data_IF_633273090736
#
_entry.id   IF_633273090736
#
_cell.length_a   1.000
_cell.length_b   1.000
_cell.length_c   1.000
_cell.angle_alpha   90.00
_cell.angle_beta   90.00
_cell.angle_gamma   90.00
#
_symmetry.space_group_name_H-M   'P 1'
#
loop_
_entity.id
_entity.type
_entity.pdbx_description
1 polymer ?
#
# COMPACT_ATOMS: atom_id res chain seq x y z
N UNK A 1 -2.54 -0.61 10.71
CA UNK A 1 -1.69 -1.18 10.89
C UNK A 1 -0.27 -0.57 10.81
N UNK A 2 0.67 -0.54 11.97
CA UNK A 2 2.06 -0.08 12.48
C UNK A 2 2.92 -1.27 12.45
N UNK A 3 3.86 -1.66 10.95
CA UNK A 3 4.86 -2.19 10.71
C UNK A 3 6.10 -1.64 10.38
N UNK A 4 6.13 -0.63 9.36
CA UNK A 4 7.10 0.02 9.21
C UNK A 4 7.81 0.79 10.18
N UNK A 5 9.49 0.90 10.44
CA UNK A 5 10.12 1.58 11.37
C UNK A 5 11.05 2.42 10.54
N UNK A 6 11.74 3.65 11.00
CA UNK A 6 12.79 4.36 9.78
C UNK A 6 14.09 4.00 9.90
N UNK A 7 14.28 2.59 10.20
CA UNK A 7 15.51 1.76 9.30
C UNK A 7 15.17 0.38 8.41
N UNK A 8 13.56 0.17 9.23
CA UNK A 8 13.22 -1.18 8.17
C UNK A 8 11.75 -0.86 7.46
N UNK A 9 11.65 -0.35 6.19
CA UNK A 9 10.63 -0.81 5.36
C UNK A 9 10.21 -2.22 3.93
N UNK A 10 10.75 -1.66 3.26
CA UNK A 10 10.79 -2.84 2.21
C UNK A 10 11.44 -4.06 2.96
N UNK A 11 12.81 -4.11 4.00
CA UNK A 11 13.49 -5.59 4.64
C UNK A 11 12.61 -5.11 6.07
N UNK A 12 11.13 -5.96 5.64
CA UNK A 12 10.86 -6.15 7.29
C UNK A 12 11.08 -7.06 8.33
N UNK A 13 12.35 -7.57 7.65
CA UNK A 13 13.11 -8.36 8.54
C UNK A 13 13.57 -7.73 9.39
N UNK A 14 14.42 -6.45 8.89
CA UNK A 14 15.20 -5.48 10.42
C UNK A 14 14.23 -4.70 10.83
N UNK A 15 13.06 -5.52 11.48
CA UNK A 15 12.40 -4.59 12.37
C UNK A 15 13.06 -4.68 14.02
N UNK A 16 12.99 -3.58 14.55
CA UNK A 16 14.24 -3.33 15.77
C UNK A 16 12.74 -3.39 16.99
N UNK A 17 11.24 -3.57 17.28
CA UNK A 17 10.50 -3.00 17.73
C UNK A 17 10.77 -4.64 18.32
N UNK A 18 10.55 -4.59 19.99
CA UNK A 18 10.45 -5.58 20.88
C UNK A 18 9.01 -5.73 21.39
N UNK A 19 8.67 -6.92 22.11
CA UNK A 19 7.42 -7.14 22.65
C UNK A 19 8.40 -8.20 23.79
N UNK A 20 8.01 -8.05 24.96
CA UNK A 20 8.27 -9.11 26.41
C UNK A 20 7.35 -9.04 27.02
N UNK A 21 7.15 -10.60 27.07
CA UNK A 21 6.27 -11.08 28.45
C UNK A 21 6.68 -11.09 29.71
N UNK A 22 6.14 -10.23 30.36
CA UNK A 22 6.29 -9.54 31.90
C UNK A 22 5.23 -10.38 32.63
N UNK A 23 5.46 -12.17 33.34
CA UNK A 23 4.83 -12.43 33.39
C UNK A 23 4.02 -12.25 34.82
N UNK A 24 4.94 -11.86 35.73
CA UNK A 24 4.09 -11.01 37.02
C UNK A 24 2.72 -10.56 36.76
N UNK A 25 2.70 -9.86 36.01
CA UNK A 25 1.56 -8.73 35.44
C UNK A 25 0.61 -9.55 34.33
N UNK A 26 1.33 -10.36 33.57
CA UNK A 26 0.51 -11.17 32.36
C UNK A 26 0.18 -10.43 31.37
N UNK A 27 1.21 -9.17 31.12
CA UNK A 27 1.25 -8.20 29.88
C UNK A 27 2.70 -8.68 29.24
N UNK A 28 2.30 -8.37 27.70
CA UNK A 28 3.56 -7.72 27.12
C UNK A 28 4.00 -6.11 27.30
N UNK A 29 5.17 -5.90 27.11
CA UNK A 29 5.73 -4.84 27.33
C UNK A 29 6.29 -4.82 25.72
N UNK A 30 5.92 -3.70 25.17
CA UNK A 30 6.34 -3.42 23.91
C UNK A 30 7.19 -1.77 23.84
N UNK A 31 8.60 -1.92 22.90
CA UNK A 31 9.50 -0.84 22.73
C UNK A 31 9.67 -0.55 21.32
N UNK A 32 9.91 0.51 20.75
CA UNK A 32 9.78 0.86 19.49
C UNK A 32 9.13 2.07 18.57
N UNK A 33 9.26 2.47 18.02
CA UNK A 33 8.67 3.39 16.71
C UNK A 33 8.43 2.51 15.79
N UNK A 34 7.66 2.97 15.34
CA UNK A 34 7.09 3.14 14.39
C UNK A 34 6.36 4.25 12.76
N UNK A 35 6.72 4.20 11.85
CA UNK A 35 6.62 5.45 11.11
C UNK A 35 5.68 5.03 9.85
N UNK A 36 4.71 5.87 9.52
CA UNK A 36 3.91 6.02 7.97
C UNK A 36 2.53 5.27 8.59
N UNK A 37 2.07 4.99 10.00
CA UNK A 37 0.88 4.52 10.24
C UNK A 37 -0.17 5.43 9.86
N UNK A 38 -0.88 4.77 8.80
CA UNK A 38 -2.25 5.61 8.03
C UNK A 38 -3.26 5.52 9.28
N UNK A 39 -3.86 6.28 9.52
CA UNK A 39 -4.85 6.55 10.68
C UNK A 39 -4.72 6.32 12.04
N UNK A 40 -3.26 6.79 12.26
CA UNK A 40 -3.01 6.38 13.35
C UNK A 40 -3.43 7.97 14.69
N UNK A 41 -3.56 8.82 14.42
CA UNK A 41 -3.99 10.02 15.02
C UNK A 41 -5.47 10.05 15.38
N UNK A 42 -6.41 9.40 13.94
CA UNK A 42 -7.86 9.45 14.14
C UNK A 42 -7.78 8.01 15.43
N UNK A 43 -7.24 7.24 15.13
CA UNK A 43 -7.23 5.54 15.88
C UNK A 43 -7.04 6.20 17.35
N UNK A 44 -6.00 7.01 18.34
CA UNK A 44 -5.53 6.31 18.71
C UNK A 44 -5.72 8.07 19.78
N UNK A 45 -6.01 9.42 19.16
CA UNK A 45 -6.35 10.43 19.73
C UNK A 45 -7.94 11.07 19.68
N UNK A 46 -8.10 10.31 18.21
CA UNK A 46 -9.85 11.19 17.84
C UNK A 46 -10.96 10.10 18.23
N UNK A 47 -10.77 8.99 18.64
CA UNK A 47 -11.71 7.77 18.68
C UNK A 47 -11.23 6.54 19.71
N UNK A 48 -11.87 5.83 20.53
CA UNK A 48 -11.94 4.67 20.70
C UNK A 48 -11.55 3.73 20.12
N UNK A 49 -10.48 4.15 19.47
CA UNK A 49 -9.48 3.05 18.24
C UNK A 49 -8.37 2.02 18.81
N UNK A 50 -7.88 1.77 17.79
CA UNK A 50 -6.75 0.43 17.78
C UNK A 50 -5.93 1.12 17.06
N UNK A 51 -4.37 0.23 17.18
CA UNK A 51 -3.20 -0.36 16.47
C UNK A 51 -2.71 -1.42 16.49
N UNK A 52 -3.17 -2.22 15.25
CA UNK A 52 -2.31 -3.44 15.04
C UNK A 52 -0.49 -3.01 14.90
N UNK A 53 0.23 -3.41 16.23
CA UNK A 53 1.44 -3.38 15.85
C UNK A 53 1.93 -4.41 15.74
N UNK A 54 3.22 -4.57 14.80
CA UNK A 54 4.04 -5.83 14.55
C UNK A 54 5.74 -5.61 15.28
N UNK A 55 5.81 -6.53 16.12
CA UNK A 55 7.24 -6.35 16.89
C UNK A 55 7.75 -8.03 17.36
N UNK A 56 8.86 -7.66 17.62
CA UNK A 56 9.49 -9.14 17.69
C UNK A 56 9.21 -9.66 19.43
N UNK A 57 9.01 -11.25 19.63
CA UNK A 57 9.05 -11.59 20.96
C UNK A 57 10.24 -12.06 20.87
N UNK A 58 10.96 -12.91 19.88
CA UNK A 58 12.36 -13.29 19.98
C UNK A 58 13.04 -12.67 18.33
N UNK A 59 14.00 -11.44 18.79
CA UNK A 59 15.02 -10.89 18.26
C UNK A 59 15.79 -12.14 17.42
N UNK A 60 16.28 -13.07 18.26
CA UNK A 60 17.04 -13.81 17.50
C UNK A 60 16.88 -14.79 16.54
N UNK A 61 15.38 -15.37 16.66
CA UNK A 61 14.46 -16.13 15.93
C UNK A 61 14.44 -14.96 14.75
N UNK A 62 14.71 -14.39 14.58
CA UNK A 62 14.07 -13.38 13.31
C UNK A 62 12.81 -12.88 13.06
N UNK A 63 12.15 -13.70 11.47
CA UNK A 63 11.17 -13.31 11.49
C UNK A 63 10.29 -14.38 11.72
N UNK A 64 10.70 -15.42 12.29
CA UNK A 64 9.83 -16.37 13.61
C UNK A 64 9.41 -15.78 14.17
N UNK A 65 10.73 -14.48 15.19
CA UNK A 65 10.08 -14.16 15.98
C UNK A 65 8.63 -12.80 16.11
N UNK A 66 8.05 -12.58 15.21
CA UNK A 66 7.57 -11.29 14.76
C UNK A 66 6.49 -11.75 14.87
N UNK A 67 5.67 -10.91 15.81
CA UNK A 67 4.24 -10.95 15.92
C UNK A 67 3.73 -9.70 15.76
N UNK A 68 1.99 -9.72 16.05
CA UNK A 68 1.48 -8.31 16.22
C UNK A 68 0.36 -7.77 17.05
N UNK A 69 0.21 -7.18 17.99
CA UNK A 69 -0.26 -6.73 19.34
C UNK A 69 -1.51 -5.86 18.59
N UNK A 70 -2.19 -5.72 19.76
CA UNK A 70 -3.25 -4.89 19.82
C UNK A 70 -3.09 -4.20 20.32
N UNK A 71 -3.09 -2.30 20.06
CA UNK A 71 -2.61 -1.46 20.71
C UNK A 71 -3.80 -0.09 21.18
N UNK A 72 -4.35 -0.18 21.79
CA UNK A 72 -5.52 0.45 22.05
C UNK A 72 -5.63 1.73 22.39
N UNK A 73 -6.58 2.44 22.15
CA UNK A 73 -6.33 4.45 22.21
C UNK A 73 -6.16 4.21 24.12
N UNK A 74 -5.27 5.35 24.43
CA UNK A 74 -5.02 5.82 25.53
C UNK A 74 -4.26 4.36 26.49
N UNK A 75 -3.82 3.80 25.69
CA UNK A 75 -2.47 2.61 26.21
C UNK A 75 -1.49 3.48 26.98
N UNK A 76 -0.98 3.12 27.95
CA UNK A 76 0.15 4.12 28.59
C UNK A 76 1.59 3.73 28.05
N UNK A 77 2.15 4.32 27.34
CA UNK A 77 3.48 4.16 26.76
C UNK A 77 3.26 4.28 25.37
N UNK A 78 2.53 4.33 24.79
CA UNK A 78 1.74 4.65 23.24
C UNK A 78 1.46 6.13 22.76
N UNK A 79 2.02 6.50 22.36
CA UNK A 79 1.67 8.14 21.59
C UNK A 79 2.03 8.27 20.44
N UNK A 80 1.32 9.34 19.97
CA UNK A 80 1.84 9.99 18.94
C UNK A 80 2.78 10.55 18.70
N UNK A 81 3.92 11.36 17.79
CA UNK A 81 4.92 11.88 18.09
C UNK A 81 5.34 12.61 16.85
N UNK A 82 4.37 12.11 15.71
CA UNK A 82 4.63 13.32 14.41
C UNK A 82 3.29 12.93 13.48
N UNK A 83 2.82 14.03 12.87
CA UNK A 83 1.68 14.08 11.98
C UNK A 83 2.41 14.47 10.60
N UNK A 84 2.91 13.07 9.43
CA UNK A 84 3.62 12.85 7.78
C UNK A 84 2.82 14.32 7.68
N UNK A 85 3.59 15.35 6.78
CA UNK A 85 3.29 16.40 5.40
C UNK A 85 3.41 15.51 4.52
N UNK A 86 2.21 14.81 3.65
CA UNK A 86 2.34 14.30 2.15
C UNK A 86 2.00 15.39 1.28
N UNK A 87 2.70 14.36 0.10
CA UNK A 87 2.92 14.62 -1.34
C UNK A 87 1.16 14.63 -1.79
N UNK A 88 0.59 13.90 -1.89
CA UNK A 88 -0.89 13.17 -1.70
C UNK A 88 -1.86 12.60 -0.44
N UNK A 89 -3.32 12.34 -1.18
CA UNK A 89 -3.51 11.50 0.19
C UNK A 89 -3.80 12.39 1.56
N UNK A 90 -3.87 13.56 1.78
CA UNK A 90 -3.87 14.66 2.90
C UNK A 90 -4.75 14.58 3.24
N UNK A 91 -5.93 14.45 3.18
CA UNK A 91 -7.22 14.14 4.06
C UNK A 91 -6.93 12.52 4.89
N UNK A 92 -6.03 12.27 4.31
CA UNK A 92 -5.96 11.09 5.62
C UNK A 92 -4.64 11.18 6.34
N UNK A 93 -4.48 10.92 7.99
CA UNK A 93 -3.52 11.47 8.75
C UNK A 93 -3.00 9.80 8.18
N UNK A 94 -1.06 10.17 8.84
CA UNK A 94 -0.37 9.21 8.49
C UNK A 94 0.85 9.71 9.62
N UNK A 95 0.90 8.76 10.63
CA UNK A 95 2.09 9.22 11.92
C UNK A 95 2.73 8.15 12.07
N UNK A 96 3.75 8.59 13.21
CA UNK A 96 4.94 7.95 13.77
C UNK A 96 4.38 7.55 14.99
N UNK A 97 4.65 6.59 15.61
CA UNK A 97 4.19 6.05 16.86
C UNK A 97 5.51 5.60 17.77
N UNK A 98 4.98 6.23 18.92
CA UNK A 98 6.29 5.41 19.93
C UNK A 98 6.07 4.87 21.08
N UNK A 99 6.39 3.44 20.98
CA UNK A 99 6.51 2.22 22.05
C UNK A 99 7.20 2.47 23.10
N UNK A 100 6.88 3.05 23.95
CA UNK A 100 7.78 3.19 25.47
C UNK A 100 7.44 2.29 26.42
N UNK A 101 7.97 0.80 27.09
CA UNK A 101 7.21 0.30 28.04
C UNK A 101 5.69 0.41 28.18
N UNK A 102 5.25 0.30 26.49
CA UNK A 102 3.73 0.04 25.93
C UNK A 102 3.07 -1.28 26.68
N UNK A 103 2.41 -1.13 27.93
CA UNK A 103 1.99 -2.60 28.38
C UNK A 103 0.58 -3.09 27.40
N UNK A 104 0.38 -4.14 27.71
CA UNK A 104 -1.27 -4.73 26.51
C UNK A 104 -1.20 -5.88 27.20
N UNK A 105 -2.26 -6.14 27.71
CA UNK A 105 -2.77 -7.74 28.29
C UNK A 105 -2.11 -8.92 27.01
N UNK A 106 -1.94 -9.84 27.92
CA UNK A 106 -1.60 -10.56 27.07
C UNK A 106 -2.08 -11.38 25.76
N UNK A 107 -3.82 -11.16 26.04
CA UNK A 107 -4.63 -11.92 24.76
C UNK A 107 -4.44 -11.03 23.59
N UNK A 108 -3.70 -9.67 24.10
CA UNK A 108 -3.47 -9.04 22.45
C UNK A 108 -2.91 -9.09 21.67
N UNK A 109 -1.91 -10.15 21.95
CA UNK A 109 -1.15 -10.72 20.76
C UNK A 109 -1.76 -11.43 20.16
N UNK A 110 -2.11 -11.30 18.12
CA UNK A 110 -2.42 -11.90 17.48
C UNK A 110 -1.56 -13.15 17.03
N UNK A 111 -1.91 -14.03 17.38
CA UNK A 111 -1.25 -15.55 16.88
C UNK A 111 -0.70 -16.38 18.21
N UNK A 112 0.41 -17.11 17.70
CA UNK A 112 0.97 -17.94 18.96
C UNK A 112 1.96 -17.17 20.06
N UNK A 113 1.90 -16.77 21.41
CA UNK A 113 2.72 -16.34 21.89
C UNK A 113 3.94 -16.84 22.06
N UNK A 114 4.13 -18.23 21.60
CA UNK A 114 5.20 -18.77 21.61
C UNK A 114 6.02 -18.69 20.54
N UNK A 115 7.62 -18.93 19.76
CA UNK A 115 8.16 -18.94 18.95
C UNK A 115 8.24 -20.07 18.55
N UNK A 116 7.53 -21.35 17.50
CA UNK A 116 7.66 -21.90 16.58
C UNK A 116 9.02 -22.42 15.90
N UNK A 117 9.75 -22.98 15.28
CA UNK A 117 10.45 -22.99 14.81
C UNK A 117 10.19 -22.49 13.19
N UNK A 118 9.02 -22.08 12.79
CA UNK A 118 8.55 -22.28 11.70
C UNK A 118 8.02 -20.49 11.65
N UNK A 119 8.01 -20.15 10.53
CA UNK A 119 7.84 -18.38 10.04
C UNK A 119 6.38 -18.21 10.18
N UNK A 120 5.21 -19.14 10.46
CA UNK A 120 3.92 -18.72 10.38
C UNK A 120 3.35 -17.34 10.66
N UNK A 121 4.16 -16.88 11.80
CA UNK A 121 3.22 -15.37 11.85
C UNK A 121 3.88 -14.35 11.00
N UNK A 122 4.83 -14.65 10.37
CA UNK A 122 5.60 -13.82 8.92
C UNK A 122 4.56 -14.31 8.20
N UNK A 123 4.33 -15.50 7.18
CA UNK A 123 3.40 -15.92 6.39
C UNK A 123 2.11 -15.45 6.71
N UNK A 124 1.65 -15.30 7.81
CA UNK A 124 0.13 -14.42 7.90
C UNK A 124 0.39 -13.06 7.40
N UNK A 125 1.64 -12.60 8.00
CA UNK A 125 1.44 -11.12 7.42
C UNK A 125 1.61 -11.07 5.86
N UNK A 126 2.37 -11.79 4.84
CA UNK A 126 2.86 -12.13 3.58
C UNK A 126 0.93 -12.42 3.24
N UNK A 127 0.02 -13.27 3.56
CA UNK A 127 -0.92 -13.43 3.50
C UNK A 127 -2.04 -12.71 3.49
N UNK A 128 -1.58 -11.49 4.41
CA UNK A 128 -2.48 -10.10 4.61
C UNK A 128 -2.05 -9.04 3.31
N UNK A 129 -0.80 -9.22 2.89
CA UNK A 129 -0.01 -8.38 1.96
C UNK A 129 -1.16 -8.72 0.78
N UNK A 130 -0.84 -10.00 0.44
CA UNK A 130 -1.56 -10.90 -1.31
C UNK A 130 -3.10 -10.69 -0.97
N UNK A 131 -3.65 -10.68 -0.02
CA UNK A 131 -4.80 -9.57 -0.04
C UNK A 131 -4.99 -8.72 -0.43
N UNK A 132 -4.45 -7.49 0.20
CA UNK A 132 -4.50 -6.29 0.24
C UNK A 132 -3.52 -5.31 -0.85
N UNK A 133 -3.08 -5.90 -1.59
CA UNK A 133 -2.39 -5.60 -2.97
C UNK A 133 -3.27 -5.46 -4.13
N UNK A 134 -4.28 -6.23 -4.40
CA UNK A 134 -5.07 -6.29 -5.56
C UNK A 134 -6.12 -4.74 -4.85
N UNK A 135 -6.66 -4.76 -3.65
CA UNK A 135 -7.54 -3.30 -3.18
C UNK A 135 -6.51 -2.27 -3.67
N UNK A 136 -5.48 -1.89 -3.42
CA UNK A 136 -4.55 -0.84 -4.22
C UNK A 136 -4.45 -0.35 -5.30
N UNK A 137 -4.53 -2.18 -5.60
CA UNK A 137 -4.74 -2.09 -7.52
C UNK A 137 -6.02 -1.44 -8.01
N UNK A 138 -6.78 -1.71 -7.43
CA UNK A 138 -8.19 -1.09 -7.62
C UNK A 138 -8.48 0.71 -7.23
N UNK A 139 -7.48 1.36 -6.14
CA UNK A 139 -7.61 2.69 -6.13
C UNK A 139 -7.12 3.43 -6.92
N UNK A 140 -5.93 2.72 -6.96
CA UNK A 140 -5.09 3.14 -8.91
C UNK A 140 -5.58 3.23 -9.91
N UNK A 141 -6.51 2.12 -10.28
CA UNK A 141 -7.23 2.15 -11.23
C UNK A 141 -8.49 3.21 -11.24
N UNK A 142 -9.29 3.45 -9.95
CA UNK A 142 -10.85 4.39 -10.13
C UNK A 142 -10.12 5.87 -10.27
N UNK A 143 -8.61 6.10 -9.67
CA UNK A 143 -7.62 7.55 -10.00
C UNK A 143 -7.73 7.58 -11.55
N UNK A 144 -7.07 6.60 -11.98
CA UNK A 144 -6.66 6.94 -13.83
C UNK A 144 -8.15 6.39 -14.45
N UNK A 145 -9.35 5.64 -14.16
CA UNK A 145 -10.55 5.93 -14.53
C UNK A 145 -11.35 7.51 -14.35
N UNK A 146 -11.31 7.76 -13.27
CA UNK A 146 -11.92 9.60 -12.61
C UNK A 146 -10.92 10.69 -14.25
N UNK A 147 -9.32 10.15 -14.16
CA UNK A 147 -8.89 10.91 -14.63
C UNK A 147 -8.95 11.26 -15.95
N UNK A 148 -9.01 9.92 -17.21
CA UNK A 148 -9.42 9.70 -17.78
C UNK A 148 -10.58 10.17 -18.79
N UNK A 149 -12.10 9.93 -17.89
CA UNK A 149 -13.24 10.26 -18.04
C UNK A 149 -12.85 12.27 -17.93
N UNK A 150 -12.55 12.58 -16.86
CA UNK A 150 -12.56 13.77 -17.10
C UNK A 150 -11.44 14.54 -18.13
N UNK A 151 -10.32 13.88 -18.91
CA UNK A 151 -9.82 14.12 -19.89
C UNK A 151 -10.77 14.33 -20.98
N UNK A 152 -11.60 13.06 -21.40
CA UNK A 152 -12.07 13.04 -22.71
C UNK A 152 -13.21 14.04 -22.47
N UNK A 153 -14.33 14.03 -21.54
CA UNK A 153 -14.83 15.51 -21.05
C UNK A 153 -14.66 16.41 -21.38
N UNK A 154 -13.33 16.92 -21.12
CA UNK A 154 -12.82 18.45 -21.05
C UNK A 154 -11.97 18.71 -22.77
N UNK A 155 -11.88 17.56 -23.46
CA UNK A 155 -11.66 17.47 -24.79
C UNK A 155 -12.94 17.64 -25.68
N UNK A 156 -13.74 16.99 -25.70
CA UNK A 156 -14.97 17.41 -25.88
C UNK A 156 -15.72 18.33 -25.60
N UNK A 157 -15.78 19.08 -24.76
CA UNK A 157 -16.00 20.43 -24.13
C UNK A 157 -14.97 21.61 -25.54
N UNK A 158 -13.96 21.17 -25.75
CA UNK A 158 -13.47 22.01 -26.85
C UNK A 158 -13.48 21.80 -28.33
N UNK A 159 -14.35 20.67 -28.89
CA UNK A 159 -14.24 20.34 -29.88
C UNK A 159 -13.67 19.03 -30.82
N UNK A 160 -12.90 17.97 -29.57
CA UNK A 160 -11.83 16.86 -29.60
C UNK A 160 -12.72 16.17 -29.13
N UNK A 161 -12.96 14.94 -30.37
CA UNK A 161 -13.95 13.72 -30.55
C UNK A 161 -12.60 13.24 -30.69
N UNK A 162 -12.36 11.74 -29.68
CA UNK A 162 -11.49 10.74 -30.09
C UNK A 162 -12.12 9.12 -31.18
N UNK A 163 -11.56 9.59 -32.17
CA UNK A 163 -12.04 9.08 -33.47
C UNK A 163 -11.52 7.66 -33.29
N UNK A 164 -12.28 6.58 -32.71
CA UNK A 164 -11.76 5.28 -31.90
C UNK A 164 -11.78 4.15 -33.25
N UNK A 165 -12.31 4.19 -34.26
CA UNK A 165 -12.07 3.05 -35.38
C UNK A 165 -10.88 3.51 -36.67
N UNK A 166 -10.21 4.46 -36.76
CA UNK A 166 -8.81 4.84 -37.36
C UNK A 166 -8.25 4.28 -37.29
N UNK A 167 -6.88 3.80 -38.27
CA UNK A 167 -5.80 3.36 -37.95
C UNK A 167 -5.00 4.28 -37.29
N UNK A 168 -3.69 3.91 -36.56
CA UNK A 168 -3.34 4.85 -36.09
C UNK A 168 -2.48 6.09 -36.09
N UNK A 169 -2.06 6.37 -37.70
CA UNK A 169 -1.26 6.96 -38.85
C UNK A 169 -2.28 7.88 -38.66
N UNK A 170 -3.54 8.11 -38.44
CA UNK A 170 -4.77 9.24 -39.26
C UNK A 170 -4.97 9.56 -37.68
N UNK A 171 -4.38 9.35 -36.42
CA UNK A 171 -5.07 9.78 -35.23
C UNK A 171 -4.04 11.47 -35.26
N UNK A 172 -4.38 11.77 -34.52
CA UNK A 172 -3.79 13.17 -33.80
C UNK A 172 -3.30 12.94 -32.71
N UNK A 173 -1.92 13.43 -32.47
CA UNK A 173 -1.28 13.24 -30.93
C UNK A 173 -2.19 13.07 -30.05
N UNK A 174 -3.28 13.88 -30.05
CA UNK A 174 -4.10 13.86 -28.19
C UNK A 174 -4.80 13.09 -28.54
N UNK A 175 -5.93 12.29 -30.08
CA UNK A 175 -6.14 11.21 -29.85
C UNK A 175 -5.37 9.36 -29.49
N UNK A 176 -4.07 9.95 -29.90
CA UNK A 176 -3.16 8.77 -29.54
C UNK A 176 -2.73 8.41 -28.17
N UNK A 177 -2.48 10.13 -27.34
CA UNK A 177 -2.43 9.44 -25.83
C UNK A 177 -3.73 9.20 -25.34
N UNK A 178 -5.01 9.50 -25.57
CA UNK A 178 -6.07 9.55 -24.97
C UNK A 178 -6.32 7.89 -25.27
N UNK A 179 -5.97 7.26 -25.94
CA UNK A 179 -6.02 6.19 -26.45
C UNK A 179 -5.32 4.84 -25.56
N UNK A 180 -3.89 5.08 -25.74
CA UNK A 180 -3.06 4.36 -25.10
C UNK A 180 -3.25 4.67 -23.09
N UNK A 181 -3.94 5.97 -23.05
CA UNK A 181 -4.36 5.77 -21.83
C UNK A 181 -5.28 4.92 -21.47
N UNK A 182 -6.14 4.72 -22.17
CA UNK A 182 -7.22 3.62 -22.10
C UNK A 182 -7.15 2.53 -22.16
N UNK A 183 -6.11 1.96 -22.54
CA UNK A 183 -5.12 0.95 -23.10
C UNK A 183 -4.67 0.17 -21.96
N UNK A 184 -4.05 1.31 -21.14
CA UNK A 184 -2.97 1.09 -19.63
C UNK A 184 -4.18 0.97 -18.98
N UNK A 185 -5.00 1.71 -18.59
CA UNK A 185 -6.12 1.61 -17.84
C UNK A 185 -6.65 0.16 -17.78
N UNK A 186 -7.55 -0.16 -19.13
CA UNK A 186 -7.98 -1.29 -19.04
C UNK A 186 -7.13 -2.80 -18.72
N UNK A 187 -5.95 -2.44 -19.15
CA UNK A 187 -5.29 -3.62 -18.83
C UNK A 187 -4.73 -4.02 -17.06
N UNK A 188 -4.42 -2.89 -17.01
CA UNK A 188 -4.51 -2.45 -14.85
C UNK A 188 -5.57 -3.31 -14.56
N UNK A 189 -7.24 -3.01 -15.07
CA UNK A 189 -7.98 -3.44 -14.80
C UNK A 189 -8.19 -4.97 -14.65
N UNK A 190 -7.77 -5.75 -15.97
CA UNK A 190 -8.06 -6.82 -16.39
C UNK A 190 -7.37 -7.55 -15.19
N UNK A 191 -5.95 -6.96 -14.92
CA UNK A 191 -5.35 -7.69 -14.10
C UNK A 191 -5.37 -7.96 -12.30
N UNK A 192 -6.12 -6.76 -12.28
CA UNK A 192 -6.58 -6.35 -11.00
C UNK A 192 -7.47 -7.06 -10.42
N UNK A 193 -8.68 -7.27 -11.93
CA UNK A 193 -10.09 -8.35 -11.25
C UNK A 193 -9.35 -9.80 -11.68
N UNK A 194 -8.09 -9.99 -12.44
CA UNK A 194 -8.14 -11.78 -12.07
C UNK A 194 -7.33 -11.55 -10.58
N UNK A 195 -6.61 -10.89 -10.31
CA UNK A 195 -6.06 -10.91 -8.89
C UNK A 195 -7.17 -11.26 -8.18
N UNK A 196 -8.33 -10.31 -7.80
CA UNK A 196 -9.48 -10.32 -6.37
C UNK A 196 -10.44 -11.63 -7.08
N UNK A 197 -10.50 -12.12 -8.55
CA UNK A 197 -11.30 -13.18 -8.40
C UNK A 197 -10.53 -14.77 -8.52
N UNK A 198 -9.21 -14.97 -8.21
CA UNK A 198 -8.19 -16.08 -7.70
C UNK A 198 -8.22 -15.51 -5.86
N UNK A 199 -7.93 -14.77 -5.77
CA UNK A 199 -8.70 -14.52 -3.97
C UNK A 199 -9.89 -14.58 -3.76
N UNK A 200 -11.20 -14.72 -4.16
CA UNK A 200 -12.75 -14.95 -4.03
C UNK A 200 -12.44 -16.28 -3.98
N UNK A 201 -11.61 -17.20 -5.07
CA UNK A 201 -11.64 -18.55 -5.10
C UNK A 201 -10.85 -19.13 -4.44
N UNK A 202 -10.17 -18.74 -3.24
CA UNK A 202 -9.41 -19.14 -2.34
C UNK A 202 -7.77 -19.65 -3.72
N UNK A 203 -7.59 -18.87 -4.85
CA UNK A 203 -6.20 -19.58 -5.09
C UNK A 203 -5.51 -19.20 -5.15
N UNK A 204 -4.12 -19.71 -4.69
CA UNK A 204 -3.15 -19.05 -4.10
C UNK A 204 -2.27 -17.21 -5.66
N UNK A 205 -2.28 -16.14 -5.06
CA UNK A 205 -2.40 -15.57 -5.96
C UNK A 205 -0.80 -14.86 -5.74
N UNK A 206 -0.20 -14.89 -4.63
CA UNK A 206 0.92 -13.36 -4.99
C UNK A 206 1.51 -13.14 -6.19
N UNK A 207 1.52 -13.67 -7.00
CA UNK A 207 1.87 -13.27 -8.34
C UNK A 207 1.13 -12.45 -8.80
N UNK A 208 0.46 -12.56 -9.24
CA UNK A 208 -1.20 -11.91 -9.74
C UNK A 208 -0.95 -10.99 -9.23
N UNK A 209 -1.42 -10.72 -7.69
CA UNK A 209 -1.28 -9.86 -6.50
C UNK A 209 -0.43 -8.86 -7.04
N UNK A 210 1.02 -9.00 -6.94
CA UNK A 210 2.07 -8.42 -7.01
C UNK A 210 1.51 -7.80 -8.33
N UNK A 211 1.46 -7.89 -9.80
CA UNK A 211 1.70 -7.78 -11.21
C UNK A 211 0.46 -6.53 -11.19
N UNK A 212 -0.64 -7.09 -10.63
CA UNK A 212 -2.19 -6.03 -10.62
C UNK A 212 -1.17 -4.80 -9.50
N UNK A 213 -0.55 -4.89 -8.74
CA UNK A 213 -0.62 -3.19 -7.92
C UNK A 213 0.83 -2.48 -8.29
N UNK A 214 2.04 -3.69 -9.04
CA UNK A 214 2.84 -2.95 -9.87
C UNK A 214 2.87 -2.11 -11.42
N UNK A 215 1.75 -2.72 -11.90
CA UNK A 215 0.91 -2.24 -13.41
C UNK A 215 0.33 -0.87 -12.65
N UNK A 216 -0.41 -1.17 -12.08
CA UNK A 216 -1.62 0.28 -11.67
C UNK A 216 -1.19 1.25 -11.60
N UNK A 217 -0.08 0.78 -10.14
CA UNK A 217 0.46 1.62 -9.90
C UNK A 217 1.50 2.56 -10.40
N UNK A 218 2.29 2.02 -11.69
CA UNK A 218 2.78 2.64 -12.30
C UNK A 218 1.94 3.50 -13.57
N UNK A 219 1.19 2.93 -14.12
CA UNK A 219 0.67 3.73 -15.24
C UNK A 219 -0.60 4.37 -14.33
N UNK A 220 -1.31 4.90 -13.18
CA UNK A 220 -1.82 5.81 -12.94
C UNK A 220 -1.20 7.27 -13.06
N UNK A 221 0.75 7.17 -12.49
CA UNK A 221 0.84 8.39 -12.47
C UNK A 221 1.12 8.82 -13.71
N UNK A 222 1.53 7.78 -14.90
CA UNK A 222 1.86 8.27 -16.14
C UNK A 222 0.20 8.77 -16.64
N UNK A 223 -0.66 8.20 -16.29
CA UNK A 223 -2.32 8.57 -17.20
C UNK A 223 -2.64 10.35 -16.35
N UNK A 224 -2.01 10.24 -14.86
CA UNK A 224 -2.44 11.63 -13.76
C UNK A 224 -1.47 12.08 -14.69
N UNK A 225 -0.19 12.23 -15.16
CA UNK A 225 0.52 13.12 -15.32
C UNK A 225 0.59 13.76 -16.92
N UNK A 226 -0.06 12.53 -17.82
CA UNK A 226 -0.15 12.60 -19.33
C UNK A 226 -1.69 13.65 -19.49
N UNK A 227 -2.52 13.08 -18.56
CA UNK A 227 -3.97 14.27 -18.19
C UNK A 227 -3.65 15.80 -18.37
N UNK A 228 -2.39 15.55 -17.19
CA UNK A 228 -1.82 17.56 -16.59
C UNK A 228 -2.03 18.23 -17.74
N UNK A 229 -0.87 17.17 -19.11
CA UNK A 229 0.20 18.42 -20.08
C UNK A 229 -1.07 17.94 -20.99
N UNK A 230 -2.13 17.49 -21.45
CA UNK A 230 -3.15 17.72 -22.20
C UNK A 230 -4.06 18.39 -21.99
N UNK A 231 -4.52 18.74 -20.38
CA UNK A 231 -5.19 19.61 -20.45
C UNK A 231 -4.50 21.23 -19.91
N UNK A 232 -2.93 21.29 -19.69
CA UNK A 232 -2.26 22.64 -19.81
C UNK A 232 -2.54 22.97 -18.42
N UNK A 233 -2.50 24.45 -18.49
CA UNK A 233 -2.96 25.09 -17.23
C UNK A 233 -4.34 25.15 -16.77
N UNK A 234 -5.50 24.45 -17.19
CA UNK A 234 -6.30 24.32 -16.36
C UNK A 234 -5.94 22.80 -15.60
N UNK A 235 -5.17 21.72 -16.28
CA UNK A 235 -5.01 20.96 -15.28
C UNK A 235 -4.14 20.50 -14.38
N UNK A 236 -3.20 21.58 -14.60
CA UNK A 236 -2.32 22.45 -13.52
C UNK A 236 -3.31 23.21 -12.45
N UNK A 237 -4.44 23.63 -12.70
CA UNK A 237 -4.86 24.60 -11.20
C UNK A 237 -5.93 23.53 -11.00
N UNK A 238 -6.21 24.13 -9.44
CA UNK A 238 -7.12 23.51 -8.71
C UNK A 238 -8.35 24.17 -8.83
N UNK A 239 -8.58 24.33 -10.13
CA UNK A 239 -9.77 24.62 -10.43
C UNK A 239 -10.69 22.96 -10.70
N UNK A 240 -9.85 21.70 -11.14
CA UNK A 240 -9.84 20.45 -11.29
C UNK A 240 -9.74 19.93 -10.14
N UNK A 241 -9.55 18.45 -9.76
CA UNK A 241 -9.44 17.46 -9.32
C UNK A 241 -8.36 17.03 -9.58
N UNK A 242 -7.47 16.98 -10.90
CA UNK A 242 -6.78 16.75 -11.75
C UNK A 242 -4.97 16.62 -11.02
N UNK A 243 -4.99 17.61 -10.59
CA UNK A 243 -3.43 18.08 -9.52
C UNK A 243 -3.61 17.64 -8.67
N UNK A 244 -4.67 17.15 -7.77
CA UNK A 244 -4.67 16.50 -6.66
C UNK A 244 -4.64 15.21 -6.84
N UNK A 245 -5.16 14.34 -7.85
CA UNK A 245 -5.24 12.85 -8.34
C UNK A 245 -3.79 13.02 -8.81
N UNK A 246 -3.02 13.76 -9.43
CA UNK A 246 -1.55 13.74 -10.09
C UNK A 246 -1.08 13.06 -8.55
N UNK A 247 -1.07 13.98 -7.69
CA UNK A 247 -0.15 14.19 -6.24
C UNK A 247 -0.54 12.76 -5.46
N UNK A 248 -2.10 12.41 -5.26
CA UNK A 248 -2.62 11.13 -4.65
C UNK A 248 -2.25 9.93 -5.53
N UNK A 249 -2.09 9.59 -6.61
CA UNK A 249 -1.73 8.48 -7.78
C UNK A 249 -0.38 8.31 -6.91
N UNK A 250 0.73 8.80 -6.62
CA UNK A 250 2.30 8.36 -6.39
C UNK A 250 1.76 7.04 -5.39
N UNK A 251 1.33 7.52 -4.32
CA UNK A 251 1.27 6.53 -2.76
C UNK A 251 1.00 5.08 -3.03
N UNK A 252 -0.19 5.17 -4.63
CA UNK A 252 -0.06 3.58 -5.00
C UNK A 252 1.05 2.61 -5.23
N UNK A 253 2.44 3.35 -5.79
CA UNK A 253 3.18 2.66 -6.25
C UNK A 253 4.48 2.28 -4.53
N UNK A 254 3.90 2.95 -3.80
CA UNK A 254 4.80 2.60 -2.57
C UNK A 254 4.82 1.98 -1.45
N UNK A 255 3.12 2.31 -0.88
CA UNK A 255 2.86 1.68 0.22
C UNK A 255 2.43 0.30 -0.13
N UNK A 256 2.17 -0.78 0.67
CA UNK A 256 1.74 -2.30 0.17
C UNK A 256 2.74 -2.87 -0.44
N UNK A 257 4.01 -2.09 0.15
CA UNK A 257 5.51 -2.90 -0.92
C UNK A 257 5.52 -2.29 -2.18
N UNK A 258 6.78 -1.17 -2.02
CA UNK A 258 7.44 -1.03 -3.22
C UNK A 258 7.10 -1.52 -4.75
N UNK A 259 7.21 -0.72 -5.96
CA UNK A 259 6.89 -0.92 -7.13
C UNK A 259 8.14 -2.25 -7.54
N UNK A 260 9.09 -1.96 -6.80
CA UNK A 260 10.42 -2.83 -6.58
C UNK A 260 10.40 -3.82 -6.10
N UNK A 261 9.92 -4.08 -5.25
CA UNK A 261 9.78 -5.33 -3.70
C UNK A 261 8.53 -6.35 -5.31
N UNK A 262 7.39 -5.52 -5.23
CA UNK A 262 6.25 -6.57 -6.24
C UNK A 262 7.32 -6.94 -7.31
N UNK A 263 7.77 -6.20 -8.21
CA UNK A 263 8.69 -6.83 -9.18
C UNK A 263 9.88 -7.97 -9.19
N UNK A 264 10.45 -8.15 -8.02
CA UNK A 264 11.04 -8.95 -7.30
C UNK A 264 10.12 -10.19 -6.95
N UNK A 265 8.92 -9.76 -6.33
CA UNK A 265 8.33 -11.24 -6.06
C UNK A 265 7.56 -11.80 -7.60
N UNK A 266 7.60 -11.11 -8.54
CA UNK A 266 6.85 -11.62 -9.93
C UNK A 266 7.76 -12.32 -10.73
N UNK A 267 9.17 -11.79 -10.29
CA UNK A 267 10.32 -12.72 -11.09
C UNK A 267 10.74 -13.64 -10.08
N UNK A 268 10.65 -13.55 -8.90
CA UNK A 268 10.82 -14.83 -8.15
C UNK A 268 9.78 -15.88 -8.59
N UNK A 269 8.64 -15.59 -8.65
CA UNK A 269 7.37 -16.88 -8.61
C UNK A 269 7.54 -17.01 -10.15
N UNK A 270 7.98 -16.42 -11.81
CA UNK A 270 8.19 -16.36 -12.57
C UNK A 270 9.20 -17.88 -12.79
N UNK A 271 10.29 -16.93 -12.02
CA UNK A 271 11.82 -18.16 -12.68
C UNK A 271 11.95 -18.96 -11.68
N UNK A 272 10.86 -19.52 -10.49
CA UNK A 272 10.66 -20.27 -9.68
C UNK A 272 11.71 -20.23 -8.71
N UNK A 273 12.57 -18.97 -8.30
CA UNK A 273 13.34 -19.29 -7.38
C UNK A 273 12.83 -18.96 -5.74
N UNK A 274 13.38 -19.34 -4.65
CA UNK A 274 13.18 -19.39 -3.41
C UNK A 274 14.31 -18.06 -3.05
N UNK A 275 13.93 -17.27 -1.57
CA UNK A 275 14.07 -16.26 -1.17
C UNK A 275 15.92 -16.57 -1.11
N UNK A 276 16.08 -17.66 -0.43
CA UNK A 276 17.86 -17.67 -0.46
C UNK A 276 18.42 -17.68 -1.59
N UNK A 277 17.96 -17.72 -3.32
CA UNK A 277 18.54 -17.83 -4.16
C UNK A 277 18.55 -16.53 -4.70
N UNK A 278 18.25 -15.42 -3.98
CA UNK A 278 17.97 -14.19 -4.62
C UNK A 278 18.72 -12.93 -3.46
N UNK A 279 19.74 -13.86 -2.47
CA UNK A 279 20.78 -12.93 -2.09
C UNK A 279 22.14 -12.15 -2.64
#
# INVERSE_FOLDING_TARGET
LAMTEPQAGSDTSAIRATAVLDEKTNEWVLNGEKIFVTAGHKALEESDGFVVVWASIDPQAGRAGMRSFVVEAGTPGCRVTKMEHKLGIRASDTVSILLQDCRVPFENILGSPTVEKTTTGFKGAMATFDATRPIIACQAVGIARATLELVKEKLAENGIEIRYGLPRQKLTNIEREVIDMEVMLRSAWLLTIKALWMADNKIHNPKEASMSKVYAGDIVVKITQKAVELLGPLGYSRELLLEKWFRDAKITDLYEGTGQINRLVVARNMLGYRGSELR
#
